data_IF_813973838656
#
_entry.id   IF_813973838656
#
_cell.length_a   1.000
_cell.length_b   1.000
_cell.length_c   1.000
_cell.angle_alpha   90.00
_cell.angle_beta   90.00
_cell.angle_gamma   90.00
#
_symmetry.space_group_name_H-M   'P 1'
#
loop_
_entity.id
_entity.type
_entity.pdbx_description
1 polymer ?
#
# COMPACT_ATOMS: atom_id res chain seq x y z
N UNK A 1 1.32 0.28 -21.03
CA UNK A 1 1.34 -1.03 -21.24
C UNK A 1 -0.34 -0.67 -22.30
N UNK A 2 -1.65 -0.70 -21.59
CA UNK A 2 -2.72 -0.97 -22.41
C UNK A 2 -3.09 -0.01 -23.75
N UNK A 3 -2.53 1.37 -23.67
CA UNK A 3 -2.49 1.72 -25.08
C UNK A 3 -1.64 0.66 -26.26
N UNK A 4 -0.97 -0.07 -25.72
CA UNK A 4 -0.41 -1.19 -26.66
C UNK A 4 -1.33 -1.95 -27.35
N UNK A 5 -2.39 -2.05 -26.45
CA UNK A 5 -3.69 -3.09 -26.79
C UNK A 5 -4.68 -2.81 -27.77
N UNK A 6 -4.89 -1.01 -27.94
CA UNK A 6 -5.89 -0.01 -28.75
C UNK A 6 -6.91 0.44 -27.11
N UNK A 7 -6.01 0.16 -25.81
CA UNK A 7 -6.90 0.57 -24.84
C UNK A 7 -6.65 1.71 -24.28
N UNK A 8 -7.53 3.19 -24.22
CA UNK A 8 -7.30 4.08 -23.93
C UNK A 8 -7.47 4.62 -21.91
N UNK A 9 -7.14 3.87 -21.14
CA UNK A 9 -7.43 3.74 -19.47
C UNK A 9 -7.11 4.98 -19.06
N UNK A 10 -7.79 5.68 -18.95
CA UNK A 10 -7.58 7.02 -17.70
C UNK A 10 -7.08 6.57 -16.62
N UNK A 11 -6.66 8.19 -15.94
CA UNK A 11 -6.08 8.05 -14.69
C UNK A 11 -6.98 8.08 -13.60
N UNK A 12 -8.36 8.85 -13.98
CA UNK A 12 -9.41 8.92 -13.10
C UNK A 12 -10.35 7.37 -12.99
N UNK A 13 -10.39 6.95 -14.80
CA UNK A 13 -10.81 5.27 -13.94
C UNK A 13 -9.74 4.27 -13.06
N UNK A 14 -8.72 4.41 -13.30
CA UNK A 14 -7.50 3.74 -12.63
C UNK A 14 -8.15 3.82 -11.12
N UNK A 15 -7.89 5.42 -10.61
CA UNK A 15 -8.46 5.77 -9.18
C UNK A 15 -9.60 5.36 -8.63
N UNK A 16 -10.92 5.56 -9.46
CA UNK A 16 -12.21 5.28 -9.26
C UNK A 16 -12.19 3.75 -9.40
N UNK A 17 -11.83 3.13 -10.30
CA UNK A 17 -12.43 1.58 -10.71
C UNK A 17 -11.37 0.44 -10.33
N UNK A 18 -9.77 1.00 -10.29
CA UNK A 18 -8.83 -0.22 -10.15
C UNK A 18 -8.23 -0.03 -9.23
N UNK A 19 -8.12 0.94 -8.40
CA UNK A 19 -7.52 1.36 -6.62
C UNK A 19 -7.95 0.31 -5.78
N UNK A 20 -6.35 -0.23 -5.29
CA UNK A 20 -6.70 -0.92 -4.05
C UNK A 20 -6.80 -2.76 -4.44
N UNK A 21 -7.20 -3.19 -4.97
CA UNK A 21 -7.50 -4.66 -5.73
C UNK A 21 -6.50 -5.54 -6.49
N UNK A 22 -6.16 -6.49 -6.07
CA UNK A 22 -4.95 -7.77 -6.34
C UNK A 22 -4.81 -7.09 -8.07
N UNK A 23 -3.77 -7.15 -8.43
CA UNK A 23 -2.99 -7.04 -9.62
C UNK A 23 -4.00 -7.97 -10.62
N UNK A 24 -4.10 -9.26 -10.77
CA UNK A 24 -4.88 -9.73 -11.29
C UNK A 24 -6.02 -9.59 -11.54
N UNK A 25 -7.09 -9.10 -10.77
CA UNK A 25 -8.22 -8.42 -10.59
C UNK A 25 -8.62 -7.45 -11.60
N UNK A 26 -7.54 -6.17 -10.99
CA UNK A 26 -7.32 -5.08 -12.04
C UNK A 26 -7.22 -5.55 -13.46
N UNK A 27 -6.07 -6.23 -14.08
CA UNK A 27 -5.96 -6.63 -15.03
C UNK A 27 -6.96 -7.34 -16.01
N UNK A 28 -7.60 -7.80 -15.06
CA UNK A 28 -8.73 -8.87 -15.61
C UNK A 28 -9.98 -7.95 -15.99
N UNK A 29 -10.18 -6.71 -14.87
CA UNK A 29 -11.59 -5.95 -15.01
C UNK A 29 -11.39 -5.19 -16.06
N UNK A 30 -9.87 -4.36 -16.14
CA UNK A 30 -9.68 -3.64 -17.53
C UNK A 30 -9.70 -4.32 -18.82
N UNK A 31 -9.48 -5.40 -18.85
CA UNK A 31 -9.52 -6.42 -19.86
C UNK A 31 -10.64 -6.54 -20.49
N UNK A 32 -11.76 -7.29 -19.20
CA UNK A 32 -13.19 -6.81 -19.37
C UNK A 32 -13.49 -5.71 -20.17
N UNK A 33 -13.86 -4.37 -19.58
CA UNK A 33 -13.63 -3.05 -19.49
C UNK A 33 -13.69 -2.44 -21.33
N UNK A 34 -12.87 -2.99 -21.59
CA UNK A 34 -11.93 -2.90 -23.07
C UNK A 34 -11.73 -4.17 -24.21
N UNK A 35 -12.58 -5.17 -23.21
CA UNK A 35 -12.87 -5.93 -24.30
C UNK A 35 -11.44 -6.60 -25.19
N UNK A 36 -10.76 -6.79 -24.42
CA UNK A 36 -9.63 -7.08 -25.08
C UNK A 36 -9.18 -8.81 -24.08
N UNK A 37 -8.49 -9.79 -25.28
CA UNK A 37 -8.53 -10.74 -25.31
C UNK A 37 -7.06 -10.87 -24.73
N UNK A 38 -6.20 -11.21 -23.78
CA UNK A 38 -5.14 -11.02 -23.47
C UNK A 38 -4.44 -12.55 -22.60
N UNK A 39 -3.18 -12.70 -22.64
CA UNK A 39 -3.09 -13.60 -21.71
C UNK A 39 -2.81 -13.07 -20.79
N UNK A 40 -3.33 -13.09 -19.28
CA UNK A 40 -3.13 -12.40 -18.04
C UNK A 40 -1.74 -12.42 -17.09
N UNK A 41 -1.37 -13.62 -17.78
CA UNK A 41 0.30 -13.83 -17.02
C UNK A 41 1.67 -13.45 -17.38
N UNK A 42 1.24 -13.59 -18.85
CA UNK A 42 2.45 -12.48 -19.59
C UNK A 42 1.64 -11.00 -19.43
N UNK A 43 0.27 -10.60 -19.33
CA UNK A 43 0.28 -8.80 -19.13
C UNK A 43 1.09 -8.48 -17.98
N UNK A 44 1.01 -9.55 -17.33
CA UNK A 44 1.18 -8.72 -15.61
C UNK A 44 2.59 -8.90 -15.33
N UNK A 45 3.62 -9.97 -16.14
CA UNK A 45 4.75 -9.65 -16.13
C UNK A 45 5.22 -8.31 -16.65
N UNK A 46 4.91 -8.10 -18.07
CA UNK A 46 4.67 -6.92 -18.81
C UNK A 46 4.58 -5.62 -18.23
N UNK A 47 3.23 -5.30 -17.02
CA UNK A 47 2.97 -4.38 -16.44
C UNK A 47 4.10 -4.30 -15.64
N UNK A 48 4.19 -5.28 -14.87
CA UNK A 48 5.41 -5.51 -13.54
C UNK A 48 6.61 -4.67 -14.05
N UNK A 49 7.01 -5.18 -15.15
CA UNK A 49 8.69 -4.24 -15.55
C UNK A 49 8.43 -3.15 -15.96
N UNK A 50 7.59 -2.41 -16.67
CA UNK A 50 7.21 -1.34 -16.95
C UNK A 50 7.37 -0.24 -15.78
N UNK A 51 6.24 -0.96 -14.81
CA UNK A 51 6.29 -0.18 -13.36
C UNK A 51 7.32 0.07 -12.54
N UNK A 52 8.22 -0.87 -12.61
CA UNK A 52 9.51 -1.45 -12.40
C UNK A 52 10.61 0.32 -12.95
N UNK A 53 10.37 0.49 -14.61
CA UNK A 53 11.00 0.94 -15.22
C UNK A 53 10.69 2.57 -14.55
N UNK A 54 9.26 2.81 -14.49
CA UNK A 54 8.95 3.84 -14.06
C UNK A 54 9.42 4.46 -12.77
N UNK A 55 9.44 3.46 -12.03
CA UNK A 55 9.94 3.58 -10.18
C UNK A 55 11.28 4.28 -10.35
N UNK A 56 11.96 3.34 -11.25
CA UNK A 56 13.73 3.74 -11.36
C UNK A 56 14.01 5.40 -11.74
N UNK A 57 12.93 5.53 -12.45
CA UNK A 57 12.90 7.12 -13.43
C UNK A 57 12.49 8.11 -12.15
N UNK A 58 11.43 7.69 -11.42
CA UNK A 58 10.39 8.97 -11.24
C UNK A 58 9.91 8.54 -9.59
N UNK A 59 10.00 7.57 -9.19
CA UNK A 59 9.50 7.26 -7.52
C UNK A 59 10.06 8.15 -6.47
N UNK A 60 9.98 9.01 -6.02
CA UNK A 60 9.97 9.68 -5.00
C UNK A 60 9.69 9.14 -3.28
N UNK A 61 9.55 9.52 -2.54
CA UNK A 61 8.72 9.16 -0.85
C UNK A 61 8.07 10.66 -0.85
N UNK A 62 6.71 10.02 -0.26
CA UNK A 62 5.89 10.70 0.23
C UNK A 62 5.96 11.82 1.07
N UNK A 63 6.05 13.40 0.51
CA UNK A 63 5.70 14.39 1.34
C UNK A 63 5.88 14.24 2.75
N UNK A 64 6.77 14.74 3.54
CA UNK A 64 6.95 14.63 4.77
C UNK A 64 6.77 13.13 5.47
N UNK A 65 6.98 12.47 4.96
CA UNK A 65 7.72 11.10 5.34
C UNK A 65 8.74 11.01 5.52
N UNK A 66 9.94 10.69 5.16
CA UNK A 66 11.71 10.94 5.67
C UNK A 66 11.60 11.64 6.89
N UNK A 67 10.76 12.91 7.12
CA UNK A 67 11.14 13.87 8.19
C UNK A 67 10.47 13.27 9.04
N UNK A 68 9.43 12.66 9.22
CA UNK A 68 8.36 12.15 9.94
C UNK A 68 9.20 11.12 10.57
N UNK A 69 9.68 9.75 9.73
CA UNK A 69 10.69 8.59 10.41
C UNK A 69 11.91 9.03 10.87
N UNK A 70 12.47 10.08 10.60
CA UNK A 70 13.56 10.75 11.54
C UNK A 70 13.37 10.86 13.13
N UNK A 71 12.05 11.32 12.58
CA UNK A 71 11.33 12.06 14.53
C UNK A 71 10.32 11.13 15.19
N UNK A 72 9.96 10.00 14.84
CA UNK A 72 9.47 8.66 15.49
C UNK A 72 10.36 7.92 16.16
N UNK A 73 10.04 7.47 17.33
CA UNK A 73 10.73 6.83 18.52
C UNK A 73 10.09 5.34 18.13
N UNK A 74 9.01 4.85 17.96
CA UNK A 74 8.45 3.89 18.14
C UNK A 74 9.09 3.27 16.86
N UNK A 75 9.27 1.87 17.54
CA UNK A 75 9.24 0.09 16.26
C UNK A 75 8.45 0.82 15.24
N UNK A 76 8.73 0.89 13.63
CA UNK A 76 8.38 0.95 13.13
C UNK A 76 8.07 -0.75 11.77
N UNK A 77 7.78 -1.12 11.06
CA UNK A 77 7.48 -2.12 10.02
C UNK A 77 6.58 -1.76 9.08
N UNK A 78 6.89 -2.44 7.52
CA UNK A 78 6.04 -2.61 6.83
C UNK A 78 5.18 -3.87 6.32
N UNK A 79 4.13 -3.48 6.84
CA UNK A 79 2.98 -4.43 5.85
C UNK A 79 2.16 -4.73 4.60
N UNK A 80 2.37 -4.78 3.75
CA UNK A 80 2.09 -5.06 2.18
C UNK A 80 1.44 -6.17 1.76
N UNK A 81 0.17 -5.90 0.98
CA UNK A 81 -0.12 -6.65 0.05
C UNK A 81 0.94 -7.11 -1.16
N UNK A 82 2.02 -6.21 -1.64
CA UNK A 82 2.98 -6.30 -2.28
C UNK A 82 3.95 -7.37 -2.39
N UNK A 83 4.90 -8.11 -3.01
CA UNK A 83 5.66 -9.25 -2.33
C UNK A 83 6.63 -8.35 -1.83
N UNK A 84 7.99 -8.86 -1.71
CA UNK A 84 9.00 -8.41 -0.43
C UNK A 84 10.03 -7.78 -1.48
N UNK A 85 10.26 -7.98 -2.66
CA UNK A 85 11.41 -7.43 -3.67
C UNK A 85 10.47 -6.32 -4.10
N UNK A 86 9.38 -5.65 -4.21
CA UNK A 86 8.81 -4.67 -4.46
C UNK A 86 9.01 -3.75 -3.22
N UNK A 87 8.87 -4.25 -1.99
CA UNK A 87 9.24 -3.05 -0.92
C UNK A 87 10.77 -2.99 -1.06
N UNK A 88 11.48 -4.07 -0.67
CA UNK A 88 12.92 -3.54 -0.93
C UNK A 88 13.27 -2.94 -2.12
N UNK A 89 12.86 -2.86 -3.11
CA UNK A 89 13.04 -2.08 -4.81
C UNK A 89 12.54 -0.50 -4.48
N UNK A 90 11.35 -0.67 -3.95
CA UNK A 90 10.99 1.08 -3.83
C UNK A 90 11.56 1.59 -2.40
N UNK A 91 11.28 1.18 -1.51
CA UNK A 91 12.20 1.47 -0.26
C UNK A 91 13.82 1.89 -0.42
N UNK A 92 14.07 1.14 -1.04
CA UNK A 92 15.63 1.13 -2.03
C UNK A 92 15.90 2.61 -2.42
N UNK A 93 15.01 2.82 -3.89
CA UNK A 93 14.89 4.09 -4.22
C UNK A 93 14.26 5.24 -3.75
N UNK A 94 13.89 5.01 -2.80
CA UNK A 94 13.40 6.08 -2.12
C UNK A 94 14.24 6.41 -0.90
N UNK A 95 15.56 5.84 -0.71
CA UNK A 95 16.75 5.70 0.27
C UNK A 95 15.84 5.71 1.81
N UNK A 96 14.71 4.81 1.97
CA UNK A 96 14.33 4.48 3.19
C UNK A 96 14.55 2.88 3.61
N UNK A 97 14.75 2.37 2.97
CA UNK A 97 15.07 0.93 3.12
C UNK A 97 15.81 0.31 4.44
N UNK A 98 16.62 1.27 4.84
CA UNK A 98 17.67 0.43 5.81
C UNK A 98 16.92 1.29 7.47
N UNK A 99 15.66 2.33 7.28
CA UNK A 99 14.92 2.08 8.52
C UNK A 99 13.97 1.12 8.92
N UNK A 100 13.63 -0.15 7.62
CA UNK A 100 12.79 -1.20 7.82
C UNK A 100 13.70 -2.28 7.66
N UNK A 101 14.80 -2.10 7.77
CA UNK A 101 15.81 -3.64 6.95
C UNK A 101 15.13 -5.14 8.59
N UNK A 102 14.84 -5.71 7.98
CA UNK A 102 14.38 -6.73 8.57
C UNK A 102 12.99 -6.76 9.21
N UNK A 103 12.16 -5.94 8.73
CA UNK A 103 10.91 -5.42 9.15
C UNK A 103 9.62 -5.15 8.11
N UNK A 104 10.08 -6.29 6.60
CA UNK A 104 9.37 -5.85 5.60
C UNK A 104 8.42 -7.29 5.77
N UNK A 105 7.38 -7.04 5.97
CA UNK A 105 5.33 -7.85 5.89
C UNK A 105 5.38 -8.35 4.45
N UNK A 106 5.25 -9.19 4.10
CA UNK A 106 4.78 -9.14 2.35
C UNK A 106 3.45 -10.04 2.69
N UNK A 107 2.16 -10.26 2.29
CA UNK A 107 1.02 -10.67 1.83
C UNK A 107 1.52 -11.94 1.74
N UNK A 108 2.28 -12.39 1.24
CA UNK A 108 2.26 -13.61 0.25
C UNK A 108 3.38 -14.28 1.25
N UNK A 109 4.41 -14.08 2.08
CA UNK A 109 4.71 -14.74 3.33
C UNK A 109 3.90 -14.95 4.33
N UNK A 110 3.17 -14.31 4.58
CA UNK A 110 1.70 -14.63 5.51
C UNK A 110 0.89 -15.41 4.74
N UNK A 111 0.72 -15.29 3.45
CA UNK A 111 -0.92 -15.94 2.97
C UNK A 111 -1.53 -15.34 3.29
N UNK A 112 -1.94 -13.87 3.34
CA UNK A 112 -3.08 -13.02 4.42
C UNK A 112 -2.83 -12.11 3.44
N UNK A 113 -4.15 -10.95 2.87
CA UNK A 113 -4.12 -9.81 2.05
C UNK A 113 -4.89 -9.05 2.86
N UNK A 114 -4.39 -7.58 2.79
CA UNK A 114 -5.67 -6.96 3.48
C UNK A 114 -7.35 -6.62 2.24
N UNK A 115 -8.06 -6.72 2.93
CA UNK A 115 -8.78 -6.39 3.94
C UNK A 115 -8.81 -7.44 5.64
N UNK A 116 -7.96 -8.60 5.37
CA UNK A 116 -7.90 -9.27 6.45
C UNK A 116 -7.37 -9.00 7.73
N UNK A 117 -7.55 -9.15 8.36
CA UNK A 117 -6.30 -8.50 9.77
C UNK A 117 -5.14 -9.57 9.88
N UNK A 118 -5.34 -10.62 9.56
CA UNK A 118 -3.86 -12.04 9.51
C UNK A 118 -2.57 -10.94 9.22
N UNK A 119 -2.45 -10.46 8.50
CA UNK A 119 -1.10 -9.74 7.52
C UNK A 119 -0.68 -8.77 8.67
N UNK A 120 -1.61 -8.11 9.46
CA UNK A 120 -1.16 -7.42 10.31
C UNK A 120 -0.85 -8.26 11.74
N UNK A 121 -1.37 -9.11 12.38
CA UNK A 121 -0.98 -10.17 13.15
C UNK A 121 0.56 -10.59 13.02
N UNK A 122 0.82 -11.28 11.76
CA UNK A 122 1.94 -11.78 11.45
C UNK A 122 2.79 -10.39 11.32
N UNK A 123 2.36 -9.64 11.31
CA UNK A 123 3.72 -8.45 11.26
C UNK A 123 3.74 -7.86 12.46
N UNK A 124 2.91 -7.63 13.59
CA UNK A 124 3.07 -7.60 15.12
C UNK A 124 3.71 -8.96 15.70
N UNK A 125 3.61 -10.41 15.05
CA UNK A 125 4.44 -11.32 15.68
C UNK A 125 5.75 -11.26 15.31
N UNK A 126 5.94 -10.98 13.83
CA UNK A 126 7.15 -10.86 13.48
C UNK A 126 8.23 -9.63 14.49
N UNK A 127 7.68 -8.54 14.49
CA UNK A 127 7.99 -7.41 15.18
C UNK A 127 8.20 -7.72 17.08
N UNK A 128 7.90 -8.92 17.57
CA UNK A 128 7.73 -9.44 18.44
C UNK A 128 6.61 -8.57 19.75
N UNK A 129 5.65 -7.81 19.73
CA UNK A 129 4.81 -6.96 19.85
C UNK A 129 3.10 -7.64 19.51
N UNK A 130 2.46 -7.29 21.07
CA UNK A 130 1.15 -7.61 20.63
C UNK A 130 0.39 -6.78 19.67
N UNK A 131 -0.49 -7.17 18.66
CA UNK A 131 -1.19 -6.58 17.85
C UNK A 131 -1.98 -5.63 18.39
N UNK A 132 -2.88 -5.59 19.65
CA UNK A 132 -3.40 -4.50 20.16
C UNK A 132 -2.73 -3.36 20.61
N UNK A 133 -1.37 -3.43 21.12
CA UNK A 133 -0.51 -2.62 21.37
C UNK A 133 0.46 -1.59 20.22
N UNK A 134 -0.19 -1.84 18.45
CA UNK A 134 -0.09 -1.57 17.55
C UNK A 134 -0.89 0.01 16.90
N UNK A 135 -0.65 0.68 16.12
CA UNK A 135 -1.56 1.10 15.30
C UNK A 135 -1.29 1.47 13.90
N UNK A 136 -1.67 1.36 13.31
CA UNK A 136 -1.62 1.06 11.26
C UNK A 136 -2.02 2.48 10.91
N UNK A 137 -0.65 3.20 10.35
CA UNK A 137 -0.84 3.85 9.42
C UNK A 137 -0.89 3.70 7.08
N UNK A 138 -2.12 4.11 7.05
CA UNK A 138 -2.87 3.41 5.61
C UNK A 138 -3.24 4.65 5.00
N UNK A 139 -3.34 4.59 3.61
CA UNK A 139 -3.96 5.57 2.59
C UNK A 139 -5.21 4.45 1.60
N UNK A 140 -4.80 2.94 1.89
CA UNK A 140 -5.84 2.45 1.15
C UNK A 140 -7.39 2.40 2.16
N UNK A 141 -8.60 1.97 1.44
CA UNK A 141 -9.64 1.58 1.75
C UNK A 141 -9.81 0.15 2.65
N UNK A 142 -9.13 -0.71 1.50
CA UNK A 142 -8.50 -2.34 2.28
C UNK A 142 -7.79 -2.20 3.28
N UNK A 143 -6.74 -1.41 2.99
CA UNK A 143 -5.86 -1.28 4.92
C UNK A 143 -6.62 -0.59 5.63
N UNK A 144 -6.95 0.15 5.64
CA UNK A 144 -7.99 0.85 6.83
C UNK A 144 -9.20 -0.17 7.33
N UNK A 145 -9.74 -1.26 6.44
CA UNK A 145 -10.77 -1.96 7.32
C UNK A 145 -9.99 -3.42 7.42
N UNK A 146 -8.59 -3.65 7.24
CA UNK A 146 -7.38 -4.87 8.12
C UNK A 146 -7.13 -3.91 9.37
N UNK A 147 -6.70 -2.90 9.63
CA UNK A 147 -7.17 -2.15 11.45
C UNK A 147 -8.35 -2.16 11.65
N UNK A 148 -9.45 -2.04 11.41
CA UNK A 148 -10.79 -1.99 11.74
C UNK A 148 -10.89 -3.86 12.18
N UNK A 149 -10.82 -4.24 11.44
CA UNK A 149 -11.00 -5.91 12.07
C UNK A 149 -9.81 -6.28 12.37
N UNK A 150 -8.81 -5.82 12.64
CA UNK A 150 -8.00 -6.11 13.54
C UNK A 150 -8.03 -5.64 15.14
N UNK A 151 -9.23 -4.85 14.98
CA UNK A 151 -9.44 -3.97 16.08
C UNK A 151 -8.49 -2.64 16.60
N UNK A 152 -7.28 -2.39 16.01
CA UNK A 152 -6.61 -1.25 16.26
C UNK A 152 -6.87 -0.07 15.29
N UNK A 153 -6.47 0.72 16.16
CA UNK A 153 -6.45 2.40 15.19
C UNK A 153 -6.01 2.39 14.89
N UNK A 154 -6.35 3.23 13.47
CA UNK A 154 -5.99 3.51 11.83
C UNK A 154 -5.48 4.65 11.93
N UNK A 155 -4.35 5.11 11.20
CA UNK A 155 -4.25 7.01 11.18
C UNK A 155 -4.49 6.75 9.05
N UNK A 156 -5.66 7.18 8.71
CA UNK A 156 -5.99 7.20 7.21
C UNK A 156 -5.46 8.19 7.13
N UNK A 157 -4.55 8.13 5.72
CA UNK A 157 -4.26 9.17 5.08
C UNK A 157 -4.90 9.66 4.02
N UNK A 158 -5.32 10.84 3.84
CA UNK A 158 -6.28 10.90 3.00
C UNK A 158 -5.68 12.86 2.57
N UNK A 159 -4.95 12.64 1.77
CA UNK A 159 -4.07 14.03 1.36
C UNK A 159 -4.84 14.64 0.01
N UNK A 160 -5.50 13.93 -1.08
CA UNK A 160 -6.03 14.36 -2.30
C UNK A 160 -7.38 13.87 -2.15
N UNK A 161 -8.16 14.40 -3.61
CA UNK A 161 -9.31 14.58 -3.51
C UNK A 161 -10.02 12.29 -4.00
N UNK A 162 -9.29 12.02 -3.96
CA UNK A 162 -9.38 10.87 -4.83
C UNK A 162 -9.54 9.93 -3.51
N UNK A 163 -8.97 10.23 -2.16
CA UNK A 163 -8.75 9.65 -1.22
C UNK A 163 -10.22 8.94 -0.99
N UNK A 164 -10.81 7.81 -0.44
CA UNK A 164 -11.74 7.49 -0.09
C UNK A 164 -11.94 7.38 1.44
N UNK A 165 -12.60 8.39 2.24
CA UNK A 165 -12.86 8.64 3.69
C UNK A 165 -13.41 7.45 4.34
N UNK A 166 -12.90 6.48 5.14
CA UNK A 166 -13.75 5.85 6.18
C UNK A 166 -13.79 6.33 7.43
N UNK A 167 -15.38 6.15 7.71
CA UNK A 167 -15.89 6.61 9.02
C UNK A 167 -16.16 5.51 9.89
N UNK A 168 -15.28 5.41 11.29
CA UNK A 168 -14.84 4.44 11.72
C UNK A 168 -14.60 4.75 13.04
N UNK A 169 -15.11 4.61 14.57
CA UNK A 169 -14.54 4.98 15.60
C UNK A 169 -12.97 4.66 16.25
N UNK A 170 -12.41 3.91 15.11
CA UNK A 170 -10.87 3.35 15.70
C UNK A 170 -10.35 3.93 14.25
N UNK A 171 -10.99 4.92 13.33
CA UNK A 171 -10.14 5.75 12.37
C UNK A 171 -9.94 7.51 12.46
N UNK A 172 -9.02 7.20 12.48
CA UNK A 172 -8.27 9.42 12.26
C UNK A 172 -7.83 9.42 11.23
N UNK A 173 -8.57 10.36 10.90
CA UNK A 173 -8.13 10.88 9.50
C UNK A 173 -7.28 12.02 9.56
N UNK A 174 -6.06 11.49 8.44
CA UNK A 174 -4.84 13.00 8.42
C UNK A 174 -4.63 13.41 7.31
N UNK A 175 -4.07 14.03 6.78
CA UNK A 175 -3.78 14.66 5.48
C UNK A 175 -1.76 15.16 5.00
N UNK A 176 -1.79 15.82 6.17
CA UNK A 176 -0.12 15.76 6.42
C UNK A 176 0.81 14.90 7.55
N UNK A 177 1.92 14.47 7.06
CA UNK A 177 2.72 13.28 7.15
C UNK A 177 3.56 13.79 9.04
N UNK A 178 3.41 15.56 8.99
CA UNK A 178 4.26 15.94 9.65
C UNK A 178 2.98 15.78 11.07
N UNK A 179 1.95 16.03 10.80
CA UNK A 179 1.31 15.97 11.97
C UNK A 179 1.30 14.79 13.05
N UNK A 180 1.18 13.28 12.14
CA UNK A 180 1.27 12.11 12.52
C UNK A 180 2.06 11.88 13.76
N UNK A 181 3.50 12.07 13.84
CA UNK A 181 3.75 12.50 15.44
C UNK A 181 2.98 13.08 16.08
N UNK A 182 2.20 14.05 16.53
CA UNK A 182 1.44 14.46 17.30
C UNK A 182 0.49 13.90 17.66
N UNK A 183 -0.07 12.93 16.53
CA UNK A 183 -0.87 11.96 16.70
C UNK A 183 -0.70 10.36 17.49
N UNK A 184 0.89 10.41 17.83
CA UNK A 184 0.71 9.13 17.94
C UNK A 184 1.24 8.95 19.72
N UNK A 185 1.33 10.49 20.38
CA UNK A 185 1.20 11.16 21.76
C UNK A 185 0.22 11.04 22.55
#
# INVERSE_FOLDING_TARGET
VFSRYGAQVTLEECLIKYKGGKMVEILTAICGDYHLSLDLDELEKEYREELRQLFDKHLMPVEGVPQMLEKIRLPVCVASNGPASKMEHTLGLTGLLSRFEGKLFSAFDANCWKPDPGLLAYAAKGMGVNLANCVLVEDSVPGVMAGINAGIPVFHYCRDEHAEPVDHPLVTRFSDMGELIGLLV
#
